data_IF_986884685403
#
_entry.id   IF_986884685403
#
_cell.length_a   1.000
_cell.length_b   1.000
_cell.length_c   1.000
_cell.angle_alpha   90.00
_cell.angle_beta   90.00
_cell.angle_gamma   90.00
#
_symmetry.space_group_name_H-M   'P 1'
#
loop_
_entity.id
_entity.type
_entity.pdbx_description
1 polymer ?
#
# COMPACT_ATOMS: atom_id res chain seq x y z
N UNK A 1 27.32 19.14 -15.94
CA UNK A 1 27.70 18.06 -15.09
C UNK A 1 27.07 17.11 -16.08
N UNK A 2 27.89 16.23 -17.05
CA UNK A 2 27.32 15.08 -17.55
C UNK A 2 26.50 13.80 -16.99
N UNK A 3 25.53 13.28 -17.28
CA UNK A 3 24.35 12.75 -16.32
C UNK A 3 24.88 11.08 -16.66
N UNK A 4 25.79 10.47 -15.18
CA UNK A 4 25.81 8.53 -15.43
C UNK A 4 25.30 7.97 -16.32
N UNK A 5 23.86 8.40 -16.59
CA UNK A 5 22.32 7.49 -16.99
C UNK A 5 21.44 7.78 -16.81
N UNK A 6 20.09 7.08 -16.74
CA UNK A 6 19.30 6.63 -16.18
C UNK A 6 18.94 5.74 -15.37
N UNK A 7 17.90 6.57 -14.16
CA UNK A 7 17.48 4.97 -13.52
C UNK A 7 15.68 5.40 -13.33
N UNK A 8 15.28 3.93 -13.11
CA UNK A 8 13.86 4.14 -13.33
C UNK A 8 13.41 3.17 -12.50
N UNK A 9 13.01 3.20 -10.85
CA UNK A 9 12.52 2.57 -9.96
C UNK A 9 10.90 2.14 -10.34
N UNK A 10 10.26 0.84 -10.77
CA UNK A 10 9.32 0.38 -11.28
C UNK A 10 8.59 -0.28 -10.08
N UNK A 11 7.72 -0.14 -8.91
CA UNK A 11 6.94 -0.41 -8.64
C UNK A 11 5.74 -0.85 -9.13
N UNK A 12 5.39 -2.54 -8.94
CA UNK A 12 4.55 -3.22 -9.60
C UNK A 12 3.56 -3.92 -8.04
N UNK A 13 2.05 -3.01 -7.83
CA UNK A 13 1.88 -3.46 -6.86
C UNK A 13 0.35 -4.35 -7.41
N UNK A 14 -0.14 -5.70 -7.02
CA UNK A 14 -1.09 -6.69 -7.11
C UNK A 14 -1.54 -6.88 -6.21
N UNK A 15 -2.97 -7.47 -5.88
CA UNK A 15 -3.57 -8.53 -5.34
C UNK A 15 -4.72 -9.05 -5.99
N UNK A 16 -5.73 -9.92 -6.34
CA UNK A 16 -6.86 -10.80 -6.62
C UNK A 16 -7.26 -9.83 -5.96
N UNK A 17 -8.65 -10.27 -6.50
CA UNK A 17 -10.24 -9.67 -5.72
C UNK A 17 -9.88 -10.68 -4.53
N UNK A 18 -9.84 -9.88 -3.13
CA UNK A 18 -10.09 -10.85 -2.25
C UNK A 18 -11.34 -10.32 -0.93
N UNK A 19 -12.22 -9.39 -1.40
CA UNK A 19 -13.25 -8.73 -0.49
C UNK A 19 -14.20 -9.63 -0.99
N UNK A 20 -14.67 -9.64 0.35
CA UNK A 20 -15.92 -10.90 0.35
C UNK A 20 -15.50 -12.43 0.38
N UNK A 21 -13.77 -13.23 0.03
CA UNK A 21 -13.28 -14.15 0.22
C UNK A 21 -12.96 -14.51 1.05
N UNK A 22 -13.29 -14.31 2.57
CA UNK A 22 -13.16 -14.76 3.74
C UNK A 22 -11.78 -13.59 4.42
N UNK A 23 -12.61 -13.46 5.92
CA UNK A 23 -11.48 -12.64 6.54
C UNK A 23 -10.55 -12.50 7.29
N UNK A 24 -10.01 -14.53 8.06
CA UNK A 24 -9.07 -15.34 8.19
C UNK A 24 -8.92 -16.30 7.99
N UNK A 25 -7.87 -16.95 7.76
CA UNK A 25 -6.41 -16.52 7.65
C UNK A 25 -6.24 -16.12 5.89
N UNK A 26 -7.25 -15.97 4.96
CA UNK A 26 -6.89 -16.11 3.37
C UNK A 26 -8.24 -14.85 3.63
N UNK A 27 -7.98 -14.02 2.51
CA UNK A 27 -9.34 -13.22 2.05
C UNK A 27 -8.91 -11.97 1.97
N UNK A 28 -9.59 -11.01 3.17
CA UNK A 28 -9.17 -9.48 3.39
C UNK A 28 -8.29 -8.96 3.75
N UNK A 29 -7.43 -10.10 4.73
CA UNK A 29 -6.15 -9.85 5.66
C UNK A 29 -5.01 -9.03 4.66
N UNK A 30 -5.13 -9.63 3.15
CA UNK A 30 -4.46 -9.67 2.49
C UNK A 30 -3.79 -8.30 1.90
N UNK A 31 -5.05 -8.01 1.92
CA UNK A 31 -5.37 -6.36 1.26
C UNK A 31 -4.70 -4.83 2.30
N UNK A 32 -5.57 -5.56 3.78
CA UNK A 32 -4.98 -5.23 4.79
C UNK A 32 -3.67 -4.51 5.21
N UNK A 33 -2.98 -5.93 5.38
CA UNK A 33 -1.35 -5.96 5.58
C UNK A 33 -0.76 -5.02 4.47
N UNK A 34 -0.97 -5.56 2.97
CA UNK A 34 -0.67 -4.38 1.95
C UNK A 34 -0.74 -3.22 2.53
N UNK A 35 -1.50 -2.62 2.78
CA UNK A 35 -2.54 -1.32 3.13
C UNK A 35 -1.07 -0.92 4.26
N UNK A 36 -1.00 -1.33 5.08
CA UNK A 36 -0.59 -1.05 6.44
C UNK A 36 1.34 -1.40 6.46
N UNK A 37 1.41 -2.48 6.29
CA UNK A 37 2.83 -2.78 5.62
C UNK A 37 3.99 -2.44 4.23
N UNK A 38 3.26 -1.94 3.41
CA UNK A 38 4.00 -1.22 2.58
C UNK A 38 2.83 -0.15 1.37
N UNK A 39 1.79 0.17 1.68
CA UNK A 39 1.31 1.15 0.73
C UNK A 39 1.44 2.39 1.94
N UNK A 40 0.96 2.22 3.02
CA UNK A 40 0.87 3.46 3.57
C UNK A 40 2.32 3.84 4.35
N UNK A 41 3.43 3.08 4.80
CA UNK A 41 4.48 3.27 4.73
C UNK A 41 5.53 4.35 3.47
N UNK A 42 5.32 3.61 2.26
CA UNK A 42 5.77 3.65 0.61
C UNK A 42 5.62 5.22 0.79
N UNK A 43 3.91 6.29 1.23
CA UNK A 43 4.04 7.14 1.38
C UNK A 43 4.66 8.04 2.12
N UNK A 44 4.44 7.95 3.43
CA UNK A 44 5.38 8.42 4.02
C UNK A 44 6.71 8.96 3.69
N UNK A 45 7.82 7.78 3.51
CA UNK A 45 9.04 7.79 2.64
C UNK A 45 8.74 9.11 1.28
N UNK A 46 7.21 8.54 0.94
CA UNK A 46 7.50 9.48 -0.73
C UNK A 46 7.42 11.25 -0.05
N UNK A 47 6.21 11.49 1.12
CA UNK A 47 6.43 12.80 1.70
C UNK A 47 7.08 13.12 2.36
N UNK A 48 8.29 12.00 2.93
CA UNK A 48 9.22 12.99 3.68
C UNK A 48 10.56 13.15 2.58
N UNK A 49 10.38 12.48 1.89
CA UNK A 49 11.65 13.32 0.53
C UNK A 49 11.02 14.11 0.15
N UNK A 50 9.54 15.06 -0.63
CA UNK A 50 9.39 15.63 -0.83
C UNK A 50 9.52 16.36 0.33
N UNK A 51 9.00 16.94 1.82
CA UNK A 51 9.24 17.80 2.62
C UNK A 51 10.67 18.13 2.64
N UNK A 52 11.80 17.23 2.21
CA UNK A 52 13.34 17.19 2.79
C UNK A 52 13.77 18.05 1.32
N UNK A 53 13.15 18.15 -0.12
CA UNK A 53 13.41 18.77 -0.92
C UNK A 53 14.09 17.38 -1.93
N UNK A 54 13.88 16.26 -1.85
CA UNK A 54 14.86 15.64 -2.69
C UNK A 54 13.98 15.49 -3.88
N UNK A 55 15.05 15.35 -5.26
CA UNK A 55 14.36 15.66 -6.62
C UNK A 55 14.54 14.12 -6.91
N UNK A 56 12.95 13.28 -6.77
CA UNK A 56 13.31 11.75 -6.68
C UNK A 56 11.98 11.79 -8.04
N UNK A 57 12.27 10.33 -9.12
CA UNK A 57 11.53 10.16 -10.00
C UNK A 57 11.12 8.49 -9.64
N UNK A 58 9.90 7.69 -9.50
CA UNK A 58 9.37 6.36 -9.98
C UNK A 58 8.00 6.28 -10.23
N UNK A 59 8.09 5.09 -10.95
CA UNK A 59 6.95 4.58 -11.11
C UNK A 59 5.69 3.88 -10.39
N UNK A 60 4.86 3.88 -10.03
CA UNK A 60 4.02 2.63 -9.14
C UNK A 60 2.88 2.53 -9.78
N UNK A 61 2.59 1.28 -10.55
CA UNK A 61 1.39 0.77 -10.61
C UNK A 61 0.63 0.33 -10.23
N UNK A 62 -0.27 0.37 -9.74
CA UNK A 62 -1.97 -0.10 -9.37
C UNK A 62 -2.56 -1.19 -10.10
N UNK A 63 -2.61 -2.38 -10.29
CA UNK A 63 -3.93 -3.18 -11.01
C UNK A 63 -5.01 -2.37 -11.19
N UNK A 64 -6.01 -2.62 -11.87
CA UNK A 64 -7.38 -2.01 -11.84
C UNK A 64 -8.00 -2.85 -10.46
N UNK A 65 -8.33 -3.97 -10.19
CA UNK A 65 -8.71 -4.78 -9.37
C UNK A 65 -8.15 -4.24 -8.28
N UNK A 66 -6.84 -4.03 -7.94
CA UNK A 66 -6.81 -3.86 -6.41
C UNK A 66 -7.22 -2.18 -6.36
N UNK A 67 -7.02 -1.43 -7.20
CA UNK A 67 -7.45 0.12 -6.82
C UNK A 67 -8.88 0.26 -6.53
N UNK A 68 -9.64 -0.47 -7.28
CA UNK A 68 -11.00 -0.94 -7.04
C UNK A 68 -11.12 -1.52 -5.19
N UNK A 69 -10.52 -2.14 -4.92
CA UNK A 69 -10.55 -3.03 -3.49
C UNK A 69 -10.00 -1.64 -2.43
N UNK A 70 -8.99 -1.07 -2.77
CA UNK A 70 -8.06 -0.02 -1.96
C UNK A 70 -9.43 1.22 -1.75
N UNK A 71 -10.08 1.59 -2.86
CA UNK A 71 -11.04 2.39 -3.05
C UNK A 71 -12.42 2.34 -2.27
N UNK A 72 -12.88 0.41 -1.82
CA UNK A 72 -14.06 0.25 -1.70
C UNK A 72 -14.41 0.69 0.16
N UNK A 73 -15.51 0.97 0.04
CA UNK A 73 -15.41 1.48 1.62
C UNK A 73 -15.26 0.70 2.48
N UNK A 74 -16.23 -0.60 2.41
CA UNK A 74 -16.08 -1.81 3.31
C UNK A 74 -14.74 -2.50 3.42
N UNK A 75 -13.46 -2.36 2.43
CA UNK A 75 -12.72 -2.37 2.63
C UNK A 75 -11.74 -1.76 3.65
N UNK A 76 -12.05 -0.14 3.84
CA UNK A 76 -11.80 0.72 4.60
C UNK A 76 -12.09 0.54 5.54
N UNK A 77 -13.50 0.24 6.30
CA UNK A 77 -14.23 0.09 7.52
C UNK A 77 -13.55 -1.36 8.47
N UNK A 78 -13.08 -2.39 7.30
CA UNK A 78 -12.34 -3.40 7.65
C UNK A 78 -10.94 -3.37 8.24
N UNK A 79 -10.13 -2.41 7.57
CA UNK A 79 -8.89 -2.13 7.64
C UNK A 79 -8.98 -1.64 9.00
N UNK A 80 -9.97 -0.42 9.51
CA UNK A 80 -9.86 -0.16 11.00
C UNK A 80 -10.18 -1.29 11.82
N UNK A 81 -11.03 -2.00 11.58
CA UNK A 81 -10.86 -3.41 12.77
C UNK A 81 -9.88 -3.87 12.88
N UNK A 82 -9.26 -4.25 11.47
CA UNK A 82 -7.81 -4.55 11.82
C UNK A 82 -6.55 -3.87 12.18
N UNK A 83 -6.47 -2.59 12.04
CA UNK A 83 -5.66 -2.19 12.81
C UNK A 83 -6.15 -1.83 14.11
N UNK A 84 -7.08 -2.14 14.95
CA UNK A 84 -7.57 -1.89 15.95
C UNK A 84 -7.19 -3.34 16.86
N UNK A 85 -7.24 -4.55 15.97
CA UNK A 85 -7.10 -5.77 16.09
C UNK A 85 -5.63 -5.85 16.96
N UNK A 86 -4.40 -5.53 15.75
CA UNK A 86 -3.30 -5.19 15.64
C UNK A 86 -2.19 -4.38 16.62
N UNK A 87 -3.19 -3.35 17.13
CA UNK A 87 -2.61 -2.12 18.30
C UNK A 87 -2.96 -3.41 19.67
N UNK A 88 -4.14 -3.77 20.04
CA UNK A 88 -4.53 -4.55 21.00
C UNK A 88 -3.75 -5.72 21.33
N UNK A 89 -3.29 -6.58 19.95
CA UNK A 89 -2.27 -7.53 20.16
C UNK A 89 -0.62 -7.46 20.37
N UNK A 90 -0.45 -6.04 20.03
CA UNK A 90 1.06 -5.23 20.22
C UNK A 90 0.90 -4.64 21.97
N UNK A 91 0.30 -4.83 22.89
CA UNK A 91 0.13 -4.17 24.35
C UNK A 91 -0.27 -5.46 25.14
#
# INVERSE_FOLDING_TARGET
MTSLGAFTLVLHSHLPYVRLSGRWPHGEEWIHEAAVETYIPLLSVLYDLKDEGVDFRLNIGFTPVLAEQLSDPLVLQHLDDYLDMRIAAAT
#
